data_IF_504868271723
#
_entry.id   IF_504868271723
#
_cell.length_a   1.000
_cell.length_b   1.000
_cell.length_c   1.000
_cell.angle_alpha   90.00
_cell.angle_beta   90.00
_cell.angle_gamma   90.00
#
_symmetry.space_group_name_H-M   'P 1'
#
loop_
_entity.id
_entity.type
_entity.pdbx_description
1 polymer ?
#
# COMPACT_ATOMS: atom_id res chain seq x y z
N UNK A 1 -9.03 20.06 -6.33
CA UNK A 1 -7.71 19.63 -6.78
C UNK A 1 -7.93 17.93 -6.37
N UNK A 2 -7.77 16.98 -6.63
CA UNK A 2 -8.24 15.73 -6.26
C UNK A 2 -6.36 15.22 -5.45
N UNK A 3 -6.41 14.95 -4.62
CA UNK A 3 -5.09 14.53 -3.88
C UNK A 3 -4.50 13.07 -4.51
N UNK A 4 -3.41 13.08 -4.72
CA UNK A 4 -2.75 12.07 -5.34
C UNK A 4 -2.97 10.75 -4.46
N UNK A 5 -3.26 9.50 -4.78
CA UNK A 5 -3.81 8.42 -4.18
C UNK A 5 -2.20 7.86 -3.88
N UNK A 6 -2.06 8.14 -3.04
CA UNK A 6 -0.35 7.23 -2.31
C UNK A 6 -0.94 6.12 -1.90
N UNK A 7 -2.02 5.70 -2.08
CA UNK A 7 -2.09 4.16 -1.49
C UNK A 7 -3.01 3.36 -2.82
N UNK A 8 -2.92 2.28 -3.43
CA UNK A 8 -3.76 1.39 -4.02
C UNK A 8 -3.76 0.11 -3.46
N UNK A 9 -5.22 -0.57 -4.09
CA UNK A 9 -5.14 -2.15 -3.48
C UNK A 9 -5.40 -2.75 -4.66
N UNK A 10 -4.41 -3.82 -4.88
CA UNK A 10 -3.98 -4.85 -5.99
C UNK A 10 -4.30 -5.76 -5.57
N UNK A 11 -4.88 -6.52 -4.65
CA UNK A 11 -5.36 -7.84 -4.33
C UNK A 11 -6.14 -8.62 -5.09
N UNK A 12 -5.77 -9.91 -5.38
CA UNK A 12 -6.82 -10.29 -6.14
C UNK A 12 -6.23 -10.21 -8.25
N UNK A 13 -5.52 -9.51 -8.33
CA UNK A 13 -4.68 -8.98 -9.39
C UNK A 13 -3.48 -9.99 -9.28
N UNK A 14 -3.43 -10.44 -10.91
CA UNK A 14 -2.36 -10.92 -11.51
C UNK A 14 -1.08 -9.84 -11.53
N UNK A 15 0.18 -10.28 -11.41
CA UNK A 15 1.53 -9.62 -11.34
C UNK A 15 1.24 -8.29 -13.10
N UNK A 16 1.24 -8.85 -13.60
CA UNK A 16 0.43 -7.78 -15.21
C UNK A 16 -0.27 -7.00 -15.30
N UNK A 17 -1.26 -7.03 -14.11
CA UNK A 17 -2.72 -6.32 -13.75
C UNK A 17 -2.00 -5.34 -12.93
N UNK A 18 -1.37 -5.74 -11.66
CA UNK A 18 -0.28 -5.14 -10.70
C UNK A 18 0.21 -4.07 -11.60
N UNK A 19 1.26 -4.85 -12.07
CA UNK A 19 2.11 -4.08 -12.68
C UNK A 19 1.49 -2.21 -13.70
N UNK A 20 0.71 -2.71 -14.47
CA UNK A 20 -0.68 -1.86 -15.29
C UNK A 20 -1.13 -0.66 -14.26
N UNK A 21 -1.64 -1.23 -13.03
CA UNK A 21 -2.14 -0.44 -12.49
C UNK A 21 -1.30 0.58 -11.48
N UNK A 22 0.12 -0.24 -11.36
CA UNK A 22 0.73 0.98 -10.55
C UNK A 22 1.33 1.84 -11.74
N UNK A 23 1.69 1.28 -12.75
CA UNK A 23 2.18 2.83 -13.91
C UNK A 23 1.28 3.86 -14.02
N UNK A 24 -0.35 2.78 -13.88
CA UNK A 24 -1.18 3.80 -14.54
C UNK A 24 -1.95 5.10 -13.11
N UNK A 25 -1.39 4.60 -11.59
CA UNK A 25 -1.25 5.39 -10.54
C UNK A 25 0.52 6.46 -10.65
N UNK A 26 1.38 5.65 -11.16
CA UNK A 26 2.43 6.90 -10.67
C UNK A 26 2.46 7.86 -11.96
N UNK A 27 1.64 7.73 -13.51
CA UNK A 27 1.30 9.18 -14.51
C UNK A 27 1.21 9.80 -13.40
N UNK A 28 1.43 10.96 -13.55
CA UNK A 28 1.43 12.59 -13.29
C UNK A 28 1.40 12.60 -12.25
N UNK A 29 2.26 11.94 -11.15
CA UNK A 29 3.02 11.41 -9.57
C UNK A 29 4.60 12.02 -10.12
N UNK A 30 4.82 12.58 -11.21
CA UNK A 30 6.68 13.03 -11.25
C UNK A 30 6.37 14.37 -9.84
N UNK A 31 7.78 14.20 -8.98
CA UNK A 31 7.65 15.24 -7.94
C UNK A 31 7.14 15.60 -7.09
N UNK A 32 5.72 14.68 -6.45
CA UNK A 32 5.61 14.19 -5.09
C UNK A 32 5.79 14.37 -4.22
N UNK A 33 6.99 13.97 -4.47
CA UNK A 33 7.91 13.23 -2.76
C UNK A 33 7.40 12.45 -2.15
N UNK A 34 6.43 11.65 -2.35
CA UNK A 34 5.30 10.47 -1.62
C UNK A 34 5.68 9.42 -2.16
N UNK A 35 6.08 8.36 -1.62
CA UNK A 35 5.78 6.63 -2.19
C UNK A 35 4.50 6.26 -2.49
N UNK A 36 4.47 5.42 -3.46
CA UNK A 36 2.53 4.86 -3.82
C UNK A 36 3.26 3.60 -2.79
N UNK A 37 1.90 3.63 -1.96
CA UNK A 37 1.84 2.37 -1.24
C UNK A 37 0.71 0.79 -2.01
N UNK A 38 1.68 0.13 -2.61
CA UNK A 38 0.31 -0.91 -3.09
C UNK A 38 0.25 -2.36 -2.40
N UNK A 39 -0.92 -2.44 -1.98
CA UNK A 39 -1.88 -3.65 -1.36
C UNK A 39 -1.89 -4.66 -2.42
N UNK A 40 -0.84 -5.85 -1.87
CA UNK A 40 -0.95 -7.19 -3.34
C UNK A 40 -0.75 -8.66 -2.29
N UNK A 41 -1.55 -9.36 -2.98
CA UNK A 41 -1.51 -10.85 -2.13
C UNK A 41 -0.20 -11.48 -2.12
N UNK A 42 0.06 -12.20 -1.29
CA UNK A 42 1.27 -12.85 -0.67
C UNK A 42 1.24 -13.83 -1.33
N UNK A 43 0.38 -14.92 -2.26
CA UNK A 43 0.53 -16.17 -3.09
C UNK A 43 0.44 -15.69 -4.37
N UNK A 44 0.05 -14.61 -4.75
CA UNK A 44 -0.19 -14.71 -6.52
C UNK A 44 0.44 -13.22 -6.97
N UNK A 45 1.53 -12.95 -5.81
CA UNK A 45 2.15 -11.50 -6.39
C UNK A 45 3.70 -11.91 -6.70
N UNK A 46 3.91 -12.29 -7.70
CA UNK A 46 5.43 -12.06 -8.60
C UNK A 46 6.44 -11.30 -8.00
N UNK A 47 6.74 -11.22 -6.86
CA UNK A 47 7.14 -9.43 -6.63
C UNK A 47 8.58 -9.42 -7.43
N UNK A 48 9.44 -10.32 -7.72
CA UNK A 48 10.87 -10.07 -8.83
C UNK A 48 10.21 -9.49 -9.94
N UNK A 49 9.27 -10.10 -10.58
CA UNK A 49 8.23 -9.68 -11.68
C UNK A 49 8.17 -8.59 -12.23
N UNK A 50 6.96 -8.40 -10.98
CA UNK A 50 7.00 -6.43 -10.87
C UNK A 50 7.55 -5.61 -10.32
N UNK A 51 8.71 -5.59 -9.60
CA UNK A 51 10.08 -5.17 -9.04
C UNK A 51 10.89 -4.58 -10.40
N UNK A 52 10.98 -5.49 -11.27
CA UNK A 52 11.62 -5.74 -12.65
C UNK A 52 11.18 -5.04 -13.36
N UNK A 53 9.29 -4.90 -13.96
CA UNK A 53 8.52 -4.24 -14.51
C UNK A 53 8.72 -2.51 -14.32
N UNK A 54 9.36 -2.38 -13.01
CA UNK A 54 8.77 -0.90 -12.62
C UNK A 54 10.16 -0.08 -12.45
N UNK A 55 11.72 -1.09 -12.86
CA UNK A 55 12.64 -0.36 -13.01
C UNK A 55 12.72 0.93 -13.97
N UNK A 56 13.44 1.79 -13.08
CA UNK A 56 13.19 3.05 -14.13
C UNK A 56 12.03 4.31 -13.87
N UNK A 57 11.18 4.14 -13.03
CA UNK A 57 9.98 4.66 -13.00
C UNK A 57 10.60 5.83 -11.96
N UNK A 58 10.52 6.87 -11.90
CA UNK A 58 10.91 8.09 -11.00
C UNK A 58 10.24 8.06 -9.34
N UNK A 59 8.99 7.18 -9.61
CA UNK A 59 8.40 7.39 -8.32
C UNK A 59 8.76 6.10 -7.38
N UNK A 60 9.17 6.17 -5.95
CA UNK A 60 8.66 5.86 -4.86
C UNK A 60 8.00 4.53 -4.89
N UNK A 61 7.52 3.09 -4.90
CA UNK A 61 7.08 2.30 -4.87
C UNK A 61 7.16 1.35 -4.17
N UNK A 62 6.37 1.09 -3.33
CA UNK A 62 6.36 0.50 -1.72
C UNK A 62 5.64 -1.51 -2.11
N UNK A 63 5.65 -1.73 -2.01
CA UNK A 63 4.68 -3.10 -1.94
C UNK A 63 4.52 -3.69 -0.37
N UNK A 64 3.33 -3.94 -0.06
CA UNK A 64 2.72 -4.33 0.83
C UNK A 64 2.05 -5.37 0.86
N UNK A 65 2.36 -6.56 1.31
CA UNK A 65 1.96 -7.76 1.30
C UNK A 65 0.84 -7.71 2.61
N UNK A 66 -0.60 -8.15 1.99
CA UNK A 66 -1.81 -8.65 2.87
C UNK A 66 -0.77 -9.97 3.56
N UNK A 67 -0.69 -10.05 5.14
CA UNK A 67 -1.13 -11.30 5.72
C UNK A 67 -2.36 -12.27 5.33
N UNK A 68 -2.17 -13.36 4.52
CA UNK A 68 -3.34 -14.11 4.26
C UNK A 68 -3.95 -14.27 6.10
N UNK A 69 -5.25 -13.89 6.05
CA UNK A 69 -5.83 -13.67 7.24
C UNK A 69 -7.09 -14.87 7.66
N UNK A 70 -6.14 -15.83 6.98
CA UNK A 70 -6.96 -17.21 7.28
C UNK A 70 -6.31 -17.43 8.32
N UNK A 71 -6.73 -16.84 9.45
CA UNK A 71 -6.61 -17.25 11.12
C UNK A 71 -6.41 -15.96 12.31
N UNK A 72 -5.82 -15.02 11.35
CA UNK A 72 -6.08 -13.80 12.65
C UNK A 72 -6.85 -12.78 13.53
N UNK A 73 -7.40 -12.78 14.46
CA UNK A 73 -8.69 -12.08 14.56
C UNK A 73 -7.76 -10.78 14.69
N UNK A 74 -8.71 -9.23 14.35
CA UNK A 74 -8.58 -8.19 15.01
C UNK A 74 -8.65 -7.73 16.06
N UNK A 75 -7.45 -7.13 16.68
CA UNK A 75 -7.81 -6.52 17.99
C UNK A 75 -7.99 -5.08 17.88
N UNK A 76 -9.92 -5.05 18.51
CA UNK A 76 -10.35 -3.60 18.21
C UNK A 76 -9.57 -2.43 19.22
N UNK A 77 -8.84 -1.74 17.93
CA UNK A 77 -7.97 -0.57 19.00
C UNK A 77 -8.90 0.27 19.37
N UNK A 78 -10.41 0.20 20.59
CA UNK A 78 -11.20 1.00 20.80
C UNK A 78 -10.40 2.12 21.43
N UNK A 79 -10.48 3.44 21.09
CA UNK A 79 -9.84 5.05 21.64
C UNK A 79 -11.07 5.16 23.08
N UNK A 80 -9.83 6.20 23.54
CA UNK A 80 -10.02 6.79 24.74
C UNK A 80 -9.75 6.37 26.01
N UNK A 81 -9.24 7.13 26.85
CA UNK A 81 -9.33 7.84 28.32
C UNK A 81 -8.12 9.10 28.22
N UNK A 82 -8.42 9.99 28.42
CA UNK A 82 -7.28 10.91 28.95
C UNK A 82 -7.68 10.87 30.35
N UNK A 83 -6.37 10.49 31.08
CA UNK A 83 -6.07 10.19 32.15
C UNK A 83 -5.97 11.75 32.89
N UNK A 84 -6.89 12.27 33.47
CA UNK A 84 -6.73 13.86 34.26
C UNK A 84 -6.05 13.53 35.51
N UNK A 85 -4.95 13.63 35.81
CA UNK A 85 -4.08 13.84 37.14
C UNK A 85 -5.06 14.80 38.34
N UNK A 86 -5.23 14.08 39.09
CA UNK A 86 -5.52 15.32 40.42
C UNK A 86 -5.27 14.87 41.12
N UNK A 87 -4.29 15.51 41.93
CA UNK A 87 -3.48 15.74 43.17
C UNK A 87 -4.67 15.66 44.19
N UNK A 88 -4.41 14.93 45.56
CA UNK A 88 -4.83 15.85 46.74
C UNK A 88 -3.58 14.93 47.83
#
# INVERSE_FOLDING_TARGET
MSQPTSFIDCRGLSAPLTVLRIKQAVVGRRDCGLPLDVLVDGACCEPDRISASLTGESTDVRLLYSADTSGVAVPKAQAGAAAEIRHV
#
